data_IF_247849990823
#
_entry.id   IF_247849990823
#
_cell.length_a   1.000
_cell.length_b   1.000
_cell.length_c   1.000
_cell.angle_alpha   90.00
_cell.angle_beta   90.00
_cell.angle_gamma   90.00
#
_symmetry.space_group_name_H-M   'P 1'
#
loop_
_entity.id
_entity.type
_entity.pdbx_description
1 polymer ?
#
# COMPACT_ATOMS: atom_id res chain seq x y z
N UNK A 1 -7.70 -7.83 -2.20
CA UNK A 1 -6.87 -7.93 -3.09
C UNK A 1 -7.39 -6.75 -4.17
N UNK A 2 -6.72 -5.84 -4.88
CA UNK A 2 -7.07 -5.48 -6.04
C UNK A 2 -5.59 -5.47 -6.86
N UNK A 3 -5.88 -6.19 -7.92
CA UNK A 3 -4.69 -6.62 -8.98
C UNK A 3 -5.14 -5.39 -10.04
N UNK A 4 -4.02 -4.52 -10.61
CA UNK A 4 -4.30 -3.74 -11.49
C UNK A 4 -3.31 -3.89 -12.53
N UNK A 5 -3.38 -3.42 -13.49
CA UNK A 5 -2.32 -3.11 -14.79
C UNK A 5 -1.13 -2.34 -14.49
N UNK A 6 -0.13 -2.78 -15.07
CA UNK A 6 1.40 -1.91 -14.86
C UNK A 6 1.30 -0.54 -15.25
N UNK A 7 0.26 0.36 -15.83
CA UNK A 7 -0.14 1.47 -15.61
C UNK A 7 -0.19 2.33 -14.06
N UNK A 8 -1.09 1.69 -13.70
CA UNK A 8 -1.81 2.05 -12.33
C UNK A 8 -0.63 1.14 -11.19
N UNK A 9 -0.06 0.13 -11.32
CA UNK A 9 0.73 -0.78 -10.31
C UNK A 9 1.98 -0.02 -10.05
N UNK A 10 2.42 0.82 -10.92
CA UNK A 10 3.70 1.04 -11.13
C UNK A 10 5.44 0.44 -10.64
N UNK A 11 5.37 -0.35 -11.28
CA UNK A 11 6.48 -1.15 -10.73
C UNK A 11 6.55 -1.48 -8.94
N UNK A 12 5.15 -1.49 -8.61
CA UNK A 12 5.10 -1.68 -7.02
C UNK A 12 5.03 -0.11 -6.14
N UNK A 13 5.18 0.88 -7.22
CA UNK A 13 5.30 2.24 -6.36
C UNK A 13 3.36 2.81 -6.33
N UNK A 14 2.86 1.94 -7.18
CA UNK A 14 1.14 2.03 -6.86
C UNK A 14 0.62 1.09 -5.68
N UNK A 15 1.29 0.32 -4.97
CA UNK A 15 0.88 -0.08 -3.95
C UNK A 15 0.32 0.76 -2.69
N UNK A 16 -0.67 0.67 -2.13
CA UNK A 16 -1.24 1.85 -1.01
C UNK A 16 -2.30 2.80 -2.05
N UNK A 17 -2.03 3.28 -3.05
CA UNK A 17 -2.71 4.05 -3.72
C UNK A 17 -4.34 3.43 -3.55
N UNK A 18 -5.08 4.97 -3.38
CA UNK A 18 -6.79 4.19 -3.40
C UNK A 18 -7.16 4.83 -4.56
N UNK A 19 -8.66 4.22 -4.98
CA UNK A 19 -9.47 4.48 -6.58
C UNK A 19 -10.80 4.35 -6.06
N UNK A 20 -11.16 5.24 -5.97
CA UNK A 20 -13.13 5.04 -6.54
C UNK A 20 -13.63 4.32 -7.56
N UNK A 21 -14.38 3.42 -7.36
CA UNK A 21 -14.50 2.72 -8.68
C UNK A 21 -16.45 2.89 -8.81
N UNK A 22 -16.96 2.90 -9.92
CA UNK A 22 -17.58 2.63 -10.24
C UNK A 22 -18.76 2.18 -11.40
N UNK A 23 -20.15 0.79 -11.33
CA UNK A 23 -20.31 0.58 -12.62
C UNK A 23 -21.76 0.69 -12.82
N UNK A 24 -22.32 1.64 -14.28
CA UNK A 24 -23.35 2.23 -14.33
C UNK A 24 -24.00 1.23 -15.33
N UNK A 25 -23.35 0.32 -15.92
CA UNK A 25 -23.41 -0.28 -17.38
C UNK A 25 -24.86 -2.10 -17.21
N UNK A 26 -24.75 -1.92 -16.32
CA UNK A 26 -25.18 -3.78 -15.29
C UNK A 26 -26.54 -3.40 -15.00
N UNK A 27 -27.56 -4.29 -15.18
CA UNK A 27 -29.16 -3.62 -13.98
C UNK A 27 -28.53 -3.82 -12.48
N UNK A 28 -27.84 -4.96 -12.02
CA UNK A 28 -27.31 -5.00 -10.87
C UNK A 28 -26.57 -4.19 -10.63
N UNK A 29 -26.00 -2.92 -11.22
CA UNK A 29 -24.89 -1.78 -10.71
C UNK A 29 -25.51 -0.98 -9.67
N UNK A 30 -25.25 -0.74 -8.57
CA UNK A 30 -25.79 0.90 -7.63
C UNK A 30 -25.71 2.05 -8.30
N UNK A 31 -24.41 2.04 -9.02
CA UNK A 31 -24.07 3.52 -9.52
C UNK A 31 -23.39 3.88 -8.44
N UNK A 32 -23.52 3.99 -7.45
CA UNK A 32 -22.72 4.50 -6.01
C UNK A 32 -21.02 4.12 -6.59
N UNK A 33 -20.23 4.98 -6.29
CA UNK A 33 -18.81 4.81 -5.77
C UNK A 33 -18.37 3.85 -4.91
N UNK A 34 -17.16 2.93 -4.88
CA UNK A 34 -16.66 2.47 -3.89
C UNK A 34 -15.01 2.23 -3.74
N UNK A 35 -15.32 2.62 -2.56
CA UNK A 35 -13.42 2.95 -2.12
C UNK A 35 -12.39 1.66 -2.66
N UNK A 36 -11.84 1.14 -3.34
CA UNK A 36 -10.60 0.26 -3.55
C UNK A 36 -9.08 0.85 -3.10
N UNK A 37 -8.60 -0.34 -2.33
CA UNK A 37 -7.28 0.35 -2.35
C UNK A 37 -5.99 -0.94 -2.75
N UNK A 38 -4.86 -0.11 -3.91
CA UNK A 38 -4.42 -1.35 -4.72
C UNK A 38 -2.87 -2.06 -4.09
N UNK A 39 -3.05 -3.33 -4.04
CA UNK A 39 -2.45 -4.15 -3.19
C UNK A 39 -1.66 -5.41 -4.18
N UNK A 40 -2.09 -4.99 -5.01
CA UNK A 40 -1.45 -6.49 -6.49
C UNK A 40 -1.13 -5.61 -7.80
N UNK A 41 -0.69 -6.62 -8.31
CA UNK A 41 -0.55 -6.50 -9.79
C UNK A 41 -1.59 -7.29 -10.44
N UNK A 42 -1.96 -7.17 -11.94
CA UNK A 42 -2.83 -8.03 -12.63
C UNK A 42 -1.66 -8.06 -14.06
N UNK A 43 -0.64 -9.22 -14.08
CA UNK A 43 0.23 -9.88 -15.39
C UNK A 43 -0.79 -9.53 -16.57
N UNK A 44 -1.75 -10.45 -16.55
CA UNK A 44 -2.64 -10.05 -17.66
C UNK A 44 -3.78 -9.31 -17.96
N UNK A 45 -3.31 -8.37 -18.63
CA UNK A 45 -4.53 -7.15 -18.78
C UNK A 45 -4.89 -7.64 -20.25
N UNK A 46 -6.51 -7.37 -19.68
CA UNK A 46 -7.23 -7.30 -21.19
C UNK A 46 -7.61 -6.12 -21.97
N UNK A 47 -7.41 -4.78 -21.49
CA UNK A 47 -7.91 -3.72 -21.42
C UNK A 47 -6.42 -2.45 -21.43
N UNK A 48 -6.72 -1.43 -21.76
CA UNK A 48 -5.58 -0.42 -21.39
C UNK A 48 -5.57 -0.06 -19.64
N UNK A 49 -6.78 0.05 -19.28
CA UNK A 49 -7.05 -0.10 -17.50
C UNK A 49 -7.67 -1.19 -17.36
N UNK A 50 -7.34 -1.97 -16.49
CA UNK A 50 -7.71 -3.48 -15.86
C UNK A 50 -8.06 -2.82 -14.54
N UNK A 51 -8.45 -3.27 -13.85
CA UNK A 51 -8.94 -4.02 -12.02
C UNK A 51 -9.52 -5.23 -11.94
N UNK A 52 -8.61 -6.27 -11.85
CA UNK A 52 -8.77 -7.80 -10.98
C UNK A 52 -8.94 -7.56 -9.61
N UNK A 53 -10.77 -7.23 -9.46
CA UNK A 53 -11.27 -7.40 -8.23
C UNK A 53 -11.37 -8.38 -7.54
N UNK A 54 -11.42 -8.32 -5.76
CA UNK A 54 -11.77 -9.15 -5.23
C UNK A 54 -13.61 -8.91 -4.99
N UNK A 55 -13.55 -10.24 -5.17
CA UNK A 55 -15.10 -10.67 -5.09
C UNK A 55 -16.15 -9.96 -4.06
N UNK A 56 -15.79 -9.14 -2.56
CA UNK A 56 -16.12 -8.74 -1.86
C UNK A 56 -16.19 -7.13 -3.14
N UNK A 57 -15.19 -6.63 -3.40
CA UNK A 57 -14.98 -5.38 -3.71
C UNK A 57 -15.62 -5.30 -5.16
N UNK A 58 -15.79 -6.23 -6.60
CA UNK A 58 -16.83 -6.20 -7.74
C UNK A 58 -18.13 -6.47 -7.10
N UNK A 59 -18.32 -7.02 -6.27
CA UNK A 59 -19.94 -7.16 -5.43
C UNK A 59 -20.49 -5.78 -4.97
N UNK A 60 -19.69 -5.29 -4.34
CA UNK A 60 -19.84 -4.08 -3.46
C UNK A 60 -20.33 -2.89 -4.30
N UNK A 61 -20.09 -2.67 -5.49
CA UNK A 61 -20.73 -2.02 -6.60
C UNK A 61 -22.07 -2.31 -7.38
N UNK A 62 -22.61 -3.47 -6.49
CA UNK A 62 -24.03 -4.34 -6.54
C UNK A 62 -24.85 -2.75 -6.09
N UNK A 63 -26.07 -3.46 -6.48
CA UNK A 63 -27.36 -2.99 -5.50
C UNK A 63 -27.73 -4.08 -4.31
N UNK A 64 -28.33 -3.29 -3.38
CA UNK A 64 -27.96 -4.08 -2.25
C UNK A 64 -29.12 -5.82 -2.64
N UNK A 65 -28.56 -6.81 -1.69
CA UNK A 65 -28.70 -8.09 -2.53
C UNK A 65 -28.57 -8.79 -3.75
N UNK A 66 -27.50 -8.13 -4.33
CA UNK A 66 -27.67 -7.75 -6.39
C UNK A 66 -26.03 -8.31 -6.47
N UNK A 67 -25.45 -9.04 -5.36
CA UNK A 67 -24.02 -8.96 -5.11
C UNK A 67 -23.86 -9.88 -6.08
N UNK A 68 -23.84 -10.85 -5.84
CA UNK A 68 -24.15 -12.25 -6.86
C UNK A 68 -24.36 -12.40 -8.24
N UNK A 69 -25.36 -11.41 -8.45
CA UNK A 69 -25.60 -11.14 -10.04
C UNK A 69 -24.62 -10.06 -10.69
N UNK A 70 -24.21 -9.16 -9.82
CA UNK A 70 -22.87 -8.31 -10.24
C UNK A 70 -21.66 -9.53 -11.09
N UNK A 71 -21.22 -10.22 -10.03
CA UNK A 71 -20.06 -11.09 -9.70
C UNK A 71 -20.29 -12.41 -10.76
N UNK A 72 -21.31 -13.00 -11.17
CA UNK A 72 -21.79 -13.64 -12.49
C UNK A 72 -21.43 -13.16 -13.63
N UNK A 73 -21.47 -11.27 -14.04
CA UNK A 73 -21.26 -10.81 -14.93
C UNK A 73 -19.68 -10.98 -15.36
N UNK A 74 -18.77 -11.57 -14.43
CA UNK A 74 -17.70 -11.89 -14.88
C UNK A 74 -16.39 -10.77 -15.17
N UNK A 75 -16.58 -9.88 -16.49
CA UNK A 75 -16.14 -8.82 -16.83
C UNK A 75 -17.07 -7.88 -17.27
N UNK A 76 -17.05 -6.46 -16.59
CA UNK A 76 -17.68 -5.45 -16.88
C UNK A 76 -17.00 -4.09 -17.09
N UNK A 77 -17.23 -3.30 -17.50
CA UNK A 77 -16.98 -1.78 -17.52
C UNK A 77 -17.31 -1.07 -16.26
N UNK A 78 -16.29 -0.45 -15.39
CA UNK A 78 -16.35 0.66 -14.33
C UNK A 78 -15.68 1.91 -15.12
N UNK A 79 -15.94 2.75 -13.78
CA UNK A 79 -16.04 4.44 -14.37
C UNK A 79 -14.62 4.61 -12.80
N UNK A 80 -13.51 4.70 -13.38
CA UNK A 80 -12.95 4.96 -11.89
C UNK A 80 -11.75 6.37 -11.80
N UNK A 81 -10.94 6.64 -10.78
CA UNK A 81 -10.65 8.14 -10.54
C UNK A 81 -9.67 7.64 -8.90
N UNK A 82 -8.60 8.12 -9.32
CA UNK A 82 -7.56 8.21 -8.08
C UNK A 82 -7.91 9.37 -6.81
N UNK A 83 -8.39 8.52 -5.45
CA UNK A 83 -8.88 9.16 -4.21
C UNK A 83 -7.61 9.50 -3.48
N UNK A 84 -7.58 10.33 -2.36
CA UNK A 84 -6.83 10.17 -1.34
C UNK A 84 -7.10 9.27 -0.38
N UNK A 85 -6.04 8.46 0.29
CA UNK A 85 -6.71 6.91 1.32
C UNK A 85 -7.18 7.82 2.64
N UNK A 86 -7.76 7.01 3.24
CA UNK A 86 -8.56 7.54 4.43
C UNK A 86 -8.17 6.24 5.32
N UNK A 87 -7.78 6.00 6.25
CA UNK A 87 -7.79 4.45 7.21
C UNK A 87 -7.52 5.16 8.18
N UNK A 88 -9.29 5.43 9.02
CA UNK A 88 -9.88 5.75 10.32
C UNK A 88 -9.22 4.81 11.44
N UNK A 89 -8.89 5.47 12.18
CA UNK A 89 -7.99 4.80 13.59
C UNK A 89 -7.04 3.64 13.00
N UNK A 90 -6.29 4.07 12.15
CA UNK A 90 -5.28 3.43 12.06
C UNK A 90 -4.09 4.41 11.69
N UNK A 91 -2.71 4.31 11.99
CA UNK A 91 -1.53 4.44 11.62
C UNK A 91 -0.71 3.76 10.61
N UNK A 92 0.32 4.98 10.28
CA UNK A 92 1.64 4.04 9.52
C UNK A 92 2.09 3.03 10.28
N UNK A 93 1.94 1.53 9.51
CA UNK A 93 2.51 0.43 10.52
C UNK A 93 3.76 -0.05 9.57
N UNK A 94 4.73 -0.88 10.24
CA UNK A 94 5.84 -1.35 9.52
C UNK A 94 5.76 -2.66 9.82
N UNK A 95 5.81 -3.67 8.78
CA UNK A 95 5.73 -4.81 9.07
C UNK A 95 7.31 -5.43 8.68
N UNK A 96 8.04 -5.52 9.56
CA UNK A 96 9.53 -6.27 9.32
C UNK A 96 9.24 -7.35 8.39
N UNK A 97 10.03 -8.00 7.13
CA UNK A 97 9.82 -9.20 6.79
C UNK A 97 11.01 -10.13 7.06
N UNK A 98 10.81 -11.47 6.82
CA UNK A 98 10.70 -12.80 7.15
C UNK A 98 12.09 -13.05 7.36
N UNK A 99 12.81 -12.70 6.38
CA UNK A 99 14.39 -12.67 5.83
C UNK A 99 15.57 -11.48 6.35
N UNK A 100 14.81 -10.37 7.10
CA UNK A 100 15.31 -9.87 7.76
C UNK A 100 16.33 -10.54 8.82
N UNK A 101 17.46 -9.22 9.49
CA UNK A 101 18.99 -9.92 10.04
C UNK A 101 19.59 -8.94 10.43
N UNK A 102 20.30 -9.20 11.40
CA UNK A 102 21.32 -7.92 11.53
C UNK A 102 21.75 -6.94 10.62
N UNK A 103 22.05 -7.30 9.59
CA UNK A 103 23.08 -6.93 8.46
C UNK A 103 21.99 -6.63 7.50
N UNK A 104 20.78 -7.24 7.06
CA UNK A 104 19.97 -6.89 6.17
C UNK A 104 18.44 -6.74 6.55
N UNK A 105 17.64 -5.55 6.44
CA UNK A 105 16.73 -5.33 6.72
C UNK A 105 15.46 -5.01 5.62
N UNK A 106 14.45 -5.51 6.17
CA UNK A 106 13.46 -5.42 5.22
C UNK A 106 11.92 -5.15 5.45
N UNK A 107 11.04 -4.31 5.38
CA UNK A 107 10.37 -3.56 5.82
C UNK A 107 8.82 -3.47 4.74
N UNK A 108 7.92 -4.07 4.85
CA UNK A 108 6.36 -3.26 4.28
C UNK A 108 5.84 -2.12 4.76
N UNK A 109 5.51 -0.99 4.19
CA UNK A 109 4.79 0.02 4.59
C UNK A 109 3.63 0.14 4.73
N UNK A 110 2.78 0.13 5.43
CA UNK A 110 0.98 -0.37 5.33
C UNK A 110 0.17 1.12 5.85
N UNK A 111 -1.16 1.53 5.29
CA UNK A 111 -2.32 2.26 5.87
C UNK A 111 -1.68 3.85 6.10
N UNK A 112 -0.92 4.11 4.53
CA UNK A 112 -0.58 5.57 4.26
C UNK A 112 -1.93 6.25 3.85
N UNK A 113 -2.64 7.41 4.92
CA UNK A 113 -3.42 8.30 4.48
C UNK A 113 -3.21 9.17 3.25
N UNK A 114 -3.70 9.82 2.83
CA UNK A 114 -3.17 11.10 1.10
C UNK A 114 -2.97 10.18 0.09
N UNK A 115 -1.79 9.92 -0.21
CA UNK A 115 -1.37 9.80 -1.49
C UNK A 115 -1.75 8.32 -1.78
N UNK A 116 -1.71 7.42 -0.35
CA UNK A 116 -1.65 6.40 -0.04
C UNK A 116 -0.24 5.37 -0.77
N UNK A 117 0.65 5.92 -1.76
CA UNK A 117 1.81 5.53 -1.92
C UNK A 117 2.95 5.84 -0.89
N UNK A 118 4.05 4.94 -0.87
CA UNK A 118 4.97 5.49 -0.71
C UNK A 118 6.64 5.30 -1.78
N UNK A 119 7.47 6.36 -2.22
CA UNK A 119 8.25 6.29 -3.23
C UNK A 119 9.73 6.54 -2.73
N UNK A 120 10.35 6.53 -1.44
CA UNK A 120 10.92 6.25 -0.80
C UNK A 120 11.16 5.92 1.09
N UNK A 121 11.81 5.11 1.26
CA UNK A 121 12.21 5.17 2.51
C UNK A 121 13.78 5.33 2.72
N UNK A 122 13.79 6.02 4.24
CA UNK A 122 14.89 6.08 4.79
C UNK A 122 15.01 5.60 6.08
N UNK A 123 16.20 4.94 6.68
CA UNK A 123 16.38 4.16 7.48
C UNK A 123 17.91 4.92 8.66
N UNK A 124 17.12 5.17 9.79
CA UNK A 124 18.26 6.20 10.88
C UNK A 124 18.23 5.54 12.03
N UNK A 125 20.03 4.63 12.15
CA UNK A 125 20.09 4.10 13.24
C UNK A 125 20.48 4.93 14.15
N UNK A 126 19.93 3.83 15.78
CA UNK A 126 20.21 4.20 16.61
C UNK A 126 21.61 5.01 17.17
N UNK A 127 21.37 6.33 17.91
CA UNK A 127 23.22 7.52 17.94
C UNK A 127 23.30 7.70 16.63
N UNK A 128 22.73 7.73 15.32
CA UNK A 128 22.91 8.14 14.52
C UNK A 128 22.47 9.36 14.10
N UNK A 129 22.44 10.46 13.18
CA UNK A 129 22.15 11.29 12.72
C UNK A 129 22.11 11.65 11.10
N UNK A 130 22.17 10.36 10.67
CA UNK A 130 22.55 10.20 8.74
C UNK A 130 21.52 9.22 8.62
N UNK A 131 20.78 9.53 7.88
CA UNK A 131 19.70 8.61 6.99
C UNK A 131 20.28 8.16 6.06
N UNK A 132 19.72 7.02 5.73
CA UNK A 132 20.62 5.75 4.84
C UNK A 132 19.14 5.47 4.09
N UNK A 133 19.21 6.17 2.77
CA UNK A 133 18.20 5.56 1.85
C UNK A 133 18.20 3.99 1.52
N UNK A 134 16.99 3.63 2.19
CA UNK A 134 16.81 1.66 2.05
C UNK A 134 16.15 1.99 0.19
N UNK A 135 16.25 1.14 -0.74
CA UNK A 135 16.03 0.03 -2.16
C UNK A 135 14.58 -0.39 -1.84
N UNK A 136 13.60 0.20 -3.10
CA UNK A 136 12.77 -0.35 -2.88
C UNK A 136 13.23 -2.01 -3.83
N UNK A 137 11.76 -3.09 -3.20
CA UNK A 137 12.25 -4.22 -3.80
C UNK A 137 11.01 -4.56 -4.69
N UNK A 138 9.87 -5.01 -3.99
CA UNK A 138 8.42 -5.32 -4.53
C UNK A 138 7.34 -5.13 -4.06
N UNK A 139 6.29 -4.76 -4.36
CA UNK A 139 5.25 -4.09 -3.66
C UNK A 139 5.26 -2.79 -3.13
N UNK A 140 5.07 -2.80 -1.90
CA UNK A 140 5.86 -1.40 -0.82
C UNK A 140 6.70 -2.21 0.51
N UNK A 141 7.77 -3.25 -0.19
CA UNK A 141 8.59 -3.98 0.58
C UNK A 141 9.96 -2.56 0.46
N UNK A 142 10.58 -1.97 1.27
CA UNK A 142 11.97 -1.71 1.34
C UNK A 142 13.03 -1.99 2.24
N UNK A 143 14.23 -2.42 1.63
CA UNK A 143 15.52 -2.90 1.91
C UNK A 143 16.14 -2.55 2.17
N UNK A 144 17.03 -2.86 3.15
CA UNK A 144 18.92 -2.10 3.26
C UNK A 144 19.47 -3.29 3.60
N UNK A 145 20.81 -3.50 2.32
CA UNK A 145 21.64 -4.20 2.60
C UNK A 145 22.69 -3.57 3.47
N UNK A 146 23.10 -3.92 4.70
CA UNK A 146 24.10 -2.84 5.17
C UNK A 146 25.77 -3.83 4.86
N UNK A 147 26.63 -2.78 5.26
CA UNK A 147 28.32 -3.94 5.08
C UNK A 147 28.59 -4.00 7.07
N UNK A 148 27.51 -3.54 7.48
CA UNK A 148 28.09 -3.84 9.14
C UNK A 148 26.98 -4.41 9.74
N UNK A 149 27.07 -4.46 10.87
CA UNK A 149 25.16 -4.88 12.02
C UNK A 149 24.88 -3.67 12.11
N UNK A 150 23.55 -3.58 11.73
CA UNK A 150 22.69 -2.63 12.14
C UNK A 150 22.30 -2.43 13.44
N UNK A 151 22.31 -1.26 14.44
CA UNK A 151 21.92 -1.11 15.12
C UNK A 151 20.59 -0.31 16.10
N UNK A 152 19.79 -1.19 16.29
CA UNK A 152 18.43 -0.38 16.44
C UNK A 152 18.18 0.40 17.99
N UNK A 153 17.66 0.94 18.53
CA UNK A 153 16.03 1.35 17.78
C UNK A 153 16.67 1.45 16.38
N UNK A 154 15.89 1.58 15.44
CA UNK A 154 15.63 1.64 13.95
C UNK A 154 14.37 3.38 13.51
N UNK A 155 14.63 4.35 13.63
CA UNK A 155 13.98 5.80 12.99
C UNK A 155 13.49 4.89 11.59
N UNK A 156 12.08 5.69 11.06
CA UNK A 156 11.75 5.04 9.15
C UNK A 156 11.36 6.57 9.44
N UNK A 157 11.74 7.08 8.00
CA UNK A 157 10.96 7.94 7.17
C UNK A 157 10.41 7.39 5.50
N UNK A 158 9.80 7.97 5.86
CA UNK A 158 8.77 7.56 4.76
C UNK A 158 8.15 9.09 3.89
N UNK A 159 8.44 9.23 2.19
CA UNK A 159 8.38 10.12 1.18
C UNK A 159 7.09 9.52 0.17
N UNK A 160 6.01 10.16 0.54
CA UNK A 160 5.13 10.17 -0.59
C UNK A 160 5.00 10.61 -2.43
N UNK A 161 4.32 10.57 -3.30
CA UNK A 161 4.47 10.47 -4.25
C UNK A 161 4.38 12.40 -4.88
N UNK A 162 3.70 12.82 -3.70
CA UNK A 162 3.81 14.49 -3.82
C UNK A 162 4.88 15.08 -2.58
N UNK A 163 5.79 13.83 -2.57
CA UNK A 163 7.18 14.30 -2.15
C UNK A 163 6.95 15.28 -0.31
N UNK A 164 5.87 14.99 0.47
CA UNK A 164 5.53 14.84 1.57
C UNK A 164 6.64 13.91 2.70
N UNK A 165 7.07 14.07 3.57
CA UNK A 165 7.77 13.72 4.37
C UNK A 165 7.23 13.19 5.83
N UNK A 166 7.03 11.77 6.69
CA UNK A 166 7.09 11.62 7.62
C UNK A 166 8.31 10.81 8.15
N UNK A 167 7.84 11.10 9.99
CA UNK A 167 9.20 10.49 10.14
C UNK A 167 8.86 9.39 11.66
N UNK A 168 9.06 8.13 11.46
CA UNK A 168 8.56 7.49 12.63
C UNK A 168 9.77 6.82 13.39
N UNK A 169 9.75 8.02 14.65
CA UNK A 169 11.14 8.24 15.43
C UNK A 169 11.12 6.69 16.35
N UNK A 170 12.25 5.98 16.20
CA UNK A 170 12.61 4.79 17.22
C UNK A 170 11.55 3.71 17.03
N UNK A 171 10.37 3.19 15.43
CA UNK A 171 9.47 2.64 15.86
C UNK A 171 9.73 1.08 15.95
N UNK A 172 10.93 1.11 15.18
CA UNK A 172 11.61 -0.09 14.78
C UNK A 172 12.46 -0.10 16.54
N UNK A 173 11.99 -1.44 17.40
CA UNK A 173 12.66 -1.09 18.87
C UNK A 173 13.75 -2.48 18.51
N UNK A 174 14.65 -1.91 19.80
CA UNK A 174 16.00 -2.67 19.78
C UNK A 174 16.10 -4.06 19.71
N UNK A 175 14.80 -4.68 20.25
CA UNK A 175 14.78 -6.15 20.79
C UNK A 175 13.53 -6.58 18.90
N UNK A 176 13.49 -5.91 17.96
CA UNK A 176 12.95 -6.38 16.54
C UNK A 176 12.88 -7.76 16.63
N UNK A 177 12.09 -8.25 15.63
CA UNK A 177 12.36 -9.65 15.14
C UNK A 177 11.42 -9.60 14.22
N UNK A 178 11.88 -10.56 13.19
CA UNK A 178 10.92 -10.63 11.62
C UNK A 178 9.85 -10.86 12.05
N UNK A 179 8.53 -10.89 10.60
CA UNK A 179 7.72 -10.87 11.33
C UNK A 179 6.63 -10.35 11.98
N UNK A 180 7.28 -9.36 12.84
CA UNK A 180 6.64 -8.24 14.06
C UNK A 180 6.14 -7.19 13.17
N UNK A 181 5.03 -6.38 13.70
CA UNK A 181 4.01 -5.46 13.20
C UNK A 181 4.48 -4.46 14.47
N UNK A 182 5.31 -3.02 13.74
CA UNK A 182 5.30 -2.22 14.30
C UNK A 182 4.34 -0.55 14.00
N UNK A 183 3.44 -0.58 14.85
CA UNK A 183 2.62 0.42 14.57
C UNK A 183 3.21 2.03 14.99
N UNK A 184 3.37 2.72 14.51
CA UNK A 184 3.78 4.52 14.60
C UNK A 184 2.37 4.80 15.21
N UNK A 185 2.94 6.44 15.77
CA UNK A 185 1.84 7.46 15.88
C UNK A 185 1.90 8.63 15.08
N UNK A 186 2.59 8.28 13.84
CA UNK A 186 2.53 9.05 12.55
C UNK A 186 1.10 8.79 11.86
N UNK A 187 0.79 9.73 10.68
CA UNK A 187 -0.21 9.75 9.34
C UNK A 187 -0.18 11.19 8.88
N UNK A 188 -0.35 10.84 7.60
CA UNK A 188 -0.03 12.09 6.54
C UNK A 188 -2.01 12.39 6.63
N UNK A 189 -1.83 14.31 6.99
CA UNK A 189 -2.86 14.89 7.30
C UNK A 189 -3.38 15.06 5.84
N UNK A 190 -4.44 14.77 5.94
CA UNK A 190 -5.72 15.07 4.64
C UNK A 190 -5.77 16.84 4.76
#
# INVERSE_FOLDING_TARGET
>A
VVGVVAAIFKDGKGCGSCYQIRCVNHPACSGNPETVIITDMNYYPVSKYHFDLSGTAFGAMAKPGQNDQLRHAGIIDIQFKRVPCNFPGLKVTFHVEEGSNPVYFAVLVEYEDGDGDVVQVDLMEANSQSWTPMRESWGSIWRLDSNHRLTAPFSLRITNESGKQLVASQVIPANWAPMAVYRSFVQYSS
#
